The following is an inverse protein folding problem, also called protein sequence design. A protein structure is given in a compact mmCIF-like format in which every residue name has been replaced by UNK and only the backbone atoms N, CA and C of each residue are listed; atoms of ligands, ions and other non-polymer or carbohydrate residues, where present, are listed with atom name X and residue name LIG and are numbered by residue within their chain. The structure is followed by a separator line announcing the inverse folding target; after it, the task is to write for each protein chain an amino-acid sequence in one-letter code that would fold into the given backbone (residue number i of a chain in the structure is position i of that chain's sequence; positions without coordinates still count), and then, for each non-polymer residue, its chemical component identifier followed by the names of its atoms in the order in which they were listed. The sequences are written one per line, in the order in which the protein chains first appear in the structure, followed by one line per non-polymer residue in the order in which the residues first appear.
data_IF_497165227022
#
_entry.id   IF_497165227022
#
_cell.length_a   1.000
_cell.length_b   1.000
_cell.length_c   1.000
_cell.angle_alpha   90.00
_cell.angle_beta   90.00
_cell.angle_gamma   90.00
#
_symmetry.space_group_name_H-M   'P 1'
#
loop_
_entity.id
_entity.type
_entity.pdbx_description
1 polymer ?
#
# COMPACT_ATOMS: atom_id res chain seq x y z
N UNK A 1 24.23 -2.49 6.90
CA UNK A 1 23.64 -3.10 5.86
C UNK A 1 22.56 -3.01 5.41
N UNK A 2 22.55 -2.69 3.78
CA UNK A 2 21.76 -2.08 2.49
C UNK A 2 20.55 -3.38 2.93
N UNK A 3 19.08 -2.77 2.94
CA UNK A 3 17.70 -3.81 3.02
C UNK A 3 17.86 -4.02 1.24
N UNK A 4 17.28 -5.36 1.18
CA UNK A 4 16.81 -5.72 -0.11
C UNK A 4 15.81 -4.89 -0.84
N UNK A 5 15.67 -4.81 -1.83
CA UNK A 5 14.87 -4.18 -2.90
C UNK A 5 13.69 -5.21 -2.81
N UNK A 6 12.37 -4.19 -3.33
CA UNK A 6 11.13 -5.88 -3.76
C UNK A 6 10.72 -4.65 -4.48
N UNK A 7 9.43 -5.80 -5.68
CA UNK A 7 8.43 -4.72 -6.63
C UNK A 7 7.52 -5.28 -5.85
N UNK A 8 6.34 -3.91 -6.19
CA UNK A 8 5.18 -4.36 -6.18
C UNK A 8 4.16 -3.22 -7.06
N UNK A 9 3.24 -3.57 -7.47
CA UNK A 9 2.09 -2.92 -7.73
C UNK A 9 1.45 -1.33 -6.87
N UNK A 10 1.83 -0.40 -7.26
CA UNK A 10 0.72 0.46 -6.56
C UNK A 10 -0.42 1.18 -7.61
N UNK A 11 -1.72 0.99 -7.41
CA UNK A 11 -2.77 1.23 -7.94
C UNK A 11 -2.43 1.25 -9.42
N UNK A 12 -2.00 -0.37 -10.06
CA UNK A 12 -1.63 -0.86 -10.80
C UNK A 12 -0.31 -0.06 -11.41
N UNK A 13 0.56 0.68 -10.93
CA UNK A 13 1.97 1.47 -10.69
C UNK A 13 3.05 0.42 -10.67
N UNK A 14 4.16 -0.03 -11.64
CA UNK A 14 5.32 -1.14 -10.88
C UNK A 14 5.53 0.51 -9.64
N UNK A 15 6.15 0.08 -8.46
CA UNK A 15 6.73 0.89 -7.37
C UNK A 15 8.09 -0.54 -6.81
N UNK A 16 9.37 0.01 -6.38
CA UNK A 16 10.90 -0.47 -6.31
C UNK A 16 10.82 -0.05 -4.97
N UNK A 17 10.66 -0.77 -3.76
CA UNK A 17 10.78 -0.02 -2.18
C UNK A 17 12.07 -1.14 -1.48
N UNK A 18 12.19 -0.85 -0.18
CA UNK A 18 13.26 -1.83 0.42
C UNK A 18 12.50 -2.57 1.26
N UNK A 19 12.66 -3.69 1.29
CA UNK A 19 12.39 -4.74 1.76
C UNK A 19 11.71 -4.77 3.50
N UNK A 20 10.42 -5.00 4.20
CA UNK A 20 10.47 -5.30 5.18
C UNK A 20 9.52 -2.99 5.85
N UNK A 21 9.20 -2.95 4.28
CA UNK A 21 8.53 -1.40 3.98
C UNK A 21 7.53 -1.86 4.66
N UNK A 22 6.78 -1.16 5.43
CA UNK A 22 5.23 -1.39 5.62
C UNK A 22 4.07 -1.01 5.13
N UNK A 23 2.63 -0.97 4.60
CA UNK A 23 2.00 0.31 4.54
C UNK A 23 1.43 1.19 4.79
N UNK A 24 1.78 1.60 5.68
CA UNK A 24 1.80 2.93 6.79
C UNK A 24 2.87 3.56 6.02
N UNK A 25 4.46 2.82 6.44
CA UNK A 25 5.77 3.73 5.81
C UNK A 25 5.48 3.88 4.26
N UNK A 26 4.67 3.74 3.48
CA UNK A 26 4.65 3.62 1.80
C UNK A 26 3.40 4.85 1.83
N UNK A 27 2.40 4.43 2.43
CA UNK A 27 2.00 5.75 2.26
C UNK A 27 2.20 7.24 3.35
N UNK A 28 3.01 6.98 3.98
CA UNK A 28 3.62 8.28 4.77
C UNK A 28 4.04 9.54 3.79
N UNK A 29 4.63 8.63 2.45
CA UNK A 29 5.69 9.48 1.41
C UNK A 29 4.54 10.01 0.65
N UNK A 30 2.98 9.43 0.38
CA UNK A 30 2.48 10.19 -0.48
C UNK A 30 0.81 9.64 0.13
N UNK A 31 0.28 10.94 1.33
CA UNK A 31 -0.45 10.46 2.07
C UNK A 31 -1.72 10.34 1.24
N UNK A 32 -2.85 9.10 1.23
CA UNK A 32 -4.26 9.15 0.15
C UNK A 32 -5.25 10.50 1.06
N UNK A 33 -5.86 10.75 0.10
CA UNK A 33 -6.93 11.82 0.77
C UNK A 33 -8.06 10.63 1.52
N UNK A 34 -8.57 11.32 2.71
CA UNK A 34 -9.56 10.77 3.45
C UNK A 34 -11.15 11.27 2.99
N UNK A 35 -11.98 9.75 2.43
CA UNK A 35 -12.15 8.85 3.03
C UNK A 35 -11.00 8.03 2.09
N UNK A 36 -10.55 6.81 2.37
CA UNK A 36 -9.95 5.71 1.68
C UNK A 36 -9.80 4.29 1.88
N UNK A 37 -9.83 3.37 1.43
CA UNK A 37 -9.95 2.26 1.79
C UNK A 37 -8.53 1.41 0.96
N UNK A 38 -7.82 0.79 1.29
CA UNK A 38 -6.57 0.00 0.71
C UNK A 38 -7.34 -1.74 0.49
N UNK A 39 -6.39 -2.10 -0.91
CA UNK A 39 -6.37 -3.93 -1.17
C UNK A 39 -4.95 -4.38 -0.81
N UNK A 40 -4.80 -5.18 -0.35
CA UNK A 40 -3.15 -5.86 -0.48
C UNK A 40 -3.81 -7.27 -1.26
N UNK A 41 -3.17 -7.63 -2.54
CA UNK A 41 -4.17 -8.85 -3.45
C UNK A 41 -5.32 -8.85 -3.09
N UNK A 42 -5.91 -7.78 -3.84
CA UNK A 42 -7.48 -7.98 -3.97
C UNK A 42 -8.23 -7.93 -2.73
N UNK A 43 -7.36 -8.49 -1.16
CA UNK A 43 -8.02 -8.20 -0.45
C UNK A 43 -7.87 -7.06 0.83
N UNK A 44 -9.11 -6.68 1.18
CA UNK A 44 -9.50 -4.82 1.43
C UNK A 44 -8.23 -5.63 3.58
N UNK A 45 -8.00 -4.42 3.30
CA UNK A 45 -6.83 -3.98 5.07
C UNK A 45 -7.97 -3.24 5.59
N UNK A 46 -8.11 -3.47 6.85
CA UNK A 46 -8.62 -2.54 8.11
C UNK A 46 -7.31 -1.65 8.32
N UNK A 47 -7.83 -0.68 8.50
CA UNK A 47 -6.75 0.50 8.91
C UNK A 47 -6.20 -0.31 10.05
N UNK A 48 -6.49 -0.76 10.95
CA UNK A 48 -5.78 -0.96 11.67
C UNK A 48 -4.79 -2.14 11.69
N UNK A 49 -4.94 -3.31 10.81
CA UNK A 49 -3.69 -4.14 10.23
C UNK A 49 -3.22 -3.50 9.05
N UNK A 50 -3.64 -2.64 8.46
CA UNK A 50 -2.69 -1.79 7.58
C UNK A 50 -1.30 -0.78 8.00
N UNK A 51 -1.55 -0.44 9.84
CA UNK A 51 -0.31 0.08 10.28
C UNK A 51 0.83 -0.87 9.95
N UNK A 52 0.53 -2.16 10.71
CA UNK A 52 1.43 -3.62 10.97
C UNK A 52 1.83 -4.29 9.28
N UNK A 53 1.11 -3.96 8.42
CA UNK A 53 0.87 -4.78 7.30
C UNK A 53 2.54 -4.94 6.64
N UNK A 54 3.64 -5.73 6.01
CA UNK A 54 4.74 -5.83 5.63
C UNK A 54 4.52 -5.94 4.19
N UNK A 55 4.98 -4.86 3.41
CA UNK A 55 4.84 -5.33 1.77
C UNK A 55 6.12 -6.42 1.21
N UNK A 56 5.55 -7.50 0.50
CA UNK A 56 6.33 -7.99 0.13
C UNK A 56 6.73 -8.47 -1.06
N UNK A 57 7.93 -9.06 -1.63
CA UNK A 57 7.90 -8.53 -3.16
C UNK A 57 6.85 -9.44 -4.52
N UNK A 58 6.09 -8.96 -5.23
CA UNK A 58 5.25 -9.26 -6.08
C UNK A 58 3.86 -8.66 -5.65
N UNK A 59 3.75 -7.91 -4.37
CA UNK A 59 2.57 -7.58 -3.74
C UNK A 59 1.97 -6.63 -4.58
N UNK A 60 0.76 -6.52 -4.70
CA UNK A 60 -0.18 -5.59 -5.38
C UNK A 60 -1.10 -4.92 -4.42
N UNK A 61 -0.85 -3.53 -4.07
CA UNK A 61 -1.31 -2.30 -2.99
C UNK A 61 -2.66 -1.21 -3.83
N UNK A 62 -3.83 -1.60 -3.32
CA UNK A 62 -4.29 -0.52 -4.61
C UNK A 62 -5.44 0.23 -3.39
N UNK A 63 -5.24 1.36 -3.44
CA UNK A 63 -5.57 2.58 -2.26
C UNK A 63 -7.11 3.34 -3.64
N UNK A 64 -8.20 3.08 -2.82
CA UNK A 64 -9.56 3.36 -3.42
C UNK A 64 -10.11 4.99 -2.56
N UNK A 65 -10.35 5.65 -3.25
CA UNK A 65 -11.28 6.65 -2.84
C UNK A 65 -12.64 6.76 -2.93
N UNK A 66 -13.33 6.88 -2.02
CA UNK A 66 -14.96 6.90 -2.19
C UNK A 66 -14.94 7.74 -4.15
N UNK A 67 -16.07 7.35 -4.97
CA UNK A 67 -16.66 7.94 -5.93
C UNK A 67 -17.78 8.24 -5.59
N UNK A 68 -17.86 10.11 -4.88
CA UNK A 68 -19.40 10.85 -3.98
C UNK A 68 -20.18 10.83 -5.46
N UNK A 69 -21.24 9.82 -5.43
CA UNK A 69 -22.43 9.81 -6.07
C UNK A 69 -23.47 10.37 -5.49
N UNK A 70 -23.88 11.80 -6.30
CA UNK A 70 -24.93 12.06 -5.50
C UNK A 70 -26.28 11.62 -5.68
#
# INVERSE_FOLDING_TARGET
MTKPMISITLNRQPVTLEAGTSVAQLLAQAPPSEPYALAVNDEFLDRQHSEHHLLTDGDRLDVFSPIQGG
#
